data_IF_869353460923
#
_entry.id   IF_869353460923
#
_cell.length_a   1.000
_cell.length_b   1.000
_cell.length_c   1.000
_cell.angle_alpha   90.00
_cell.angle_beta   90.00
_cell.angle_gamma   90.00
#
_symmetry.space_group_name_H-M   'P 1'
#
loop_
_entity.id
_entity.type
_entity.pdbx_description
1 polymer ?
#
# COMPACT_ATOMS: atom_id res chain seq x y z
N UNK A 1 -14.71 -16.38 -6.39
CA UNK A 1 -13.81 -15.08 -5.71
C UNK A 1 -12.94 -14.85 -4.82
N UNK A 2 -12.81 -16.04 -3.91
CA UNK A 2 -11.23 -15.82 -3.29
C UNK A 2 -10.72 -17.48 -3.60
N UNK A 3 -11.62 -18.30 -3.48
CA UNK A 3 -11.00 -19.74 -3.63
C UNK A 3 -10.46 -19.74 -5.40
N UNK A 4 -10.62 -18.74 -6.33
CA UNK A 4 -10.37 -18.59 -7.73
C UNK A 4 -8.56 -17.64 -7.63
N UNK A 5 -8.72 -16.98 -6.72
CA UNK A 5 -7.39 -16.27 -6.82
C UNK A 5 -6.37 -17.08 -5.74
N UNK A 6 -6.82 -17.96 -4.65
CA UNK A 6 -5.91 -19.25 -3.94
C UNK A 6 -5.24 -19.89 -5.04
N UNK A 7 -6.16 -20.18 -5.95
CA UNK A 7 -5.57 -21.34 -7.42
C UNK A 7 -5.01 -20.81 -8.61
N UNK A 8 -5.07 -19.38 -9.02
CA UNK A 8 -4.67 -18.38 -9.91
C UNK A 8 -4.15 -17.39 -9.98
N UNK A 9 -3.44 -17.05 -8.86
CA UNK A 9 -2.70 -15.72 -9.06
C UNK A 9 -1.85 -15.85 -8.36
N UNK A 10 -0.51 -15.21 -8.88
CA UNK A 10 0.63 -15.47 -7.97
C UNK A 10 0.91 -14.55 -6.83
N UNK A 11 0.88 -13.56 -6.94
CA UNK A 11 0.21 -12.55 -5.89
C UNK A 11 -0.91 -11.59 -5.82
N UNK A 12 -1.31 -11.47 -4.93
CA UNK A 12 -2.03 -10.79 -4.31
C UNK A 12 -2.70 -9.51 -3.72
N UNK A 13 -2.99 -8.02 -4.07
CA UNK A 13 -3.15 -7.12 -2.96
C UNK A 13 -4.62 -7.39 -2.16
N UNK A 14 -4.28 -7.21 -1.37
CA UNK A 14 -5.36 -6.65 -0.45
C UNK A 14 -5.83 -5.78 -0.09
N UNK A 15 -6.61 -4.48 -0.72
CA UNK A 15 -7.36 -3.46 -0.36
C UNK A 15 -8.67 -3.58 0.00
N UNK A 16 -8.67 -3.17 1.82
CA UNK A 16 -9.95 -2.97 2.67
C UNK A 16 -10.20 -1.42 2.65
N UNK A 17 -11.73 -1.53 2.07
CA UNK A 17 -12.31 -0.30 2.38
C UNK A 17 -12.60 -0.04 3.61
N UNK A 18 -12.76 -0.39 4.37
CA UNK A 18 -13.13 -0.14 6.02
C UNK A 18 -11.13 0.52 6.85
N UNK A 19 -10.85 -0.07 6.51
CA UNK A 19 -9.39 0.34 6.58
C UNK A 19 -9.07 1.55 5.88
N UNK A 20 -9.46 1.74 4.69
CA UNK A 20 -9.52 2.95 4.11
C UNK A 20 -9.93 4.28 4.45
N UNK A 21 -11.41 3.95 4.74
CA UNK A 21 -12.14 4.92 5.08
C UNK A 21 -11.23 5.33 6.82
N UNK A 22 -11.25 4.05 7.39
CA UNK A 22 -10.20 4.71 9.04
C UNK A 22 -9.47 5.72 8.83
N UNK A 23 -8.52 5.23 7.85
CA UNK A 23 -7.46 6.17 7.83
C UNK A 23 -7.76 7.80 7.28
N UNK A 24 -8.73 7.66 6.55
CA UNK A 24 -9.23 8.79 6.04
C UNK A 24 -9.74 9.57 6.97
N UNK A 25 -10.61 8.74 8.03
CA UNK A 25 -11.52 10.05 8.79
C UNK A 25 -10.00 10.10 10.44
N UNK A 26 -9.50 9.25 10.26
CA UNK A 26 -8.74 9.33 11.96
C UNK A 26 -7.75 10.12 11.81
N UNK A 27 -6.68 9.51 10.42
CA UNK A 27 -5.32 10.01 10.12
C UNK A 27 -5.66 10.82 9.34
N UNK A 28 -6.13 11.26 8.18
CA UNK A 28 -6.28 12.24 6.96
C UNK A 28 -6.87 13.59 7.74
N UNK A 29 -8.15 13.71 8.73
CA UNK A 29 -8.93 14.20 9.51
C UNK A 29 -9.75 14.54 8.14
N UNK A 30 -10.46 13.38 7.47
CA UNK A 30 -11.87 14.08 6.49
C UNK A 30 -12.72 13.84 7.59
N UNK A 31 -13.99 14.86 7.34
CA UNK A 31 -15.01 14.49 8.06
C UNK A 31 -16.04 13.88 7.19
N UNK A 32 -16.03 13.72 5.92
CA UNK A 32 -16.76 13.37 4.80
C UNK A 32 -15.62 12.51 3.90
N UNK A 33 -15.01 11.41 4.32
CA UNK A 33 -14.78 10.57 3.09
C UNK A 33 -15.45 10.08 2.00
N UNK A 34 -14.85 10.61 0.63
CA UNK A 34 -15.86 10.06 -0.09
C UNK A 34 -14.68 8.73 -1.15
N UNK A 35 -15.26 8.06 -2.34
CA UNK A 35 -14.55 7.22 -3.11
C UNK A 35 -13.41 7.83 -3.88
N UNK A 36 -13.57 9.25 -4.17
CA UNK A 36 -12.02 9.64 -4.21
C UNK A 36 -11.04 9.70 -3.61
N UNK A 37 -11.47 10.21 -2.29
CA UNK A 37 -10.27 10.37 -1.11
C UNK A 37 -9.54 8.65 -0.76
N UNK A 38 -10.43 7.83 -0.88
CA UNK A 38 -9.91 6.01 -0.92
C UNK A 38 -9.27 5.76 -2.85
N UNK A 39 -10.01 6.08 -3.46
CA UNK A 39 -8.60 6.11 -4.35
C UNK A 39 -7.56 6.30 -5.08
N UNK A 40 -7.58 8.31 -4.49
CA UNK A 40 -6.62 8.29 -3.64
C UNK A 40 -5.46 7.45 -3.50
N UNK A 41 -5.55 6.97 -2.06
CA UNK A 41 -4.89 6.35 -1.01
C UNK A 41 -4.27 5.11 -1.96
N UNK A 42 -5.96 4.36 -2.26
CA UNK A 42 -5.21 2.82 -3.60
C UNK A 42 -4.46 3.51 -4.30
N UNK A 43 -4.43 4.56 -5.40
CA UNK A 43 -3.65 4.78 -6.28
C UNK A 43 -2.30 5.44 -6.32
N UNK A 44 -1.83 6.05 -5.10
CA UNK A 44 -0.55 5.74 -4.44
C UNK A 44 0.11 4.54 -3.80
N UNK A 45 -0.48 3.91 -2.86
CA UNK A 45 -0.33 2.95 -2.93
C UNK A 45 -0.16 1.98 -4.00
N UNK A 46 -0.46 1.41 -5.02
CA UNK A 46 -0.65 0.65 -6.12
C UNK A 46 0.88 1.34 -7.12
N UNK A 47 0.95 2.87 -6.83
CA UNK A 47 2.13 3.46 -7.80
C UNK A 47 3.74 3.44 -6.84
N UNK A 48 3.46 3.04 -5.59
CA UNK A 48 4.50 2.62 -4.42
C UNK A 48 4.92 1.44 -4.45
N UNK A 49 3.98 0.07 -4.87
CA UNK A 49 4.20 -0.88 -5.30
C UNK A 49 5.05 -1.23 -6.64
N UNK A 50 4.51 -0.67 -7.23
CA UNK A 50 5.25 -0.80 -8.61
C UNK A 50 6.46 -0.13 -8.62
N UNK A 51 6.85 0.84 -8.05
CA UNK A 51 8.28 2.07 -8.01
C UNK A 51 9.20 1.12 -9.10
N UNK A 52 9.44 -0.04 -7.91
CA UNK A 52 10.87 -1.31 -8.63
C UNK A 52 10.94 -1.22 -9.76
N UNK A 53 9.70 -1.49 -10.40
CA UNK A 53 9.40 -2.18 -12.16
C UNK A 53 9.34 -0.66 -13.00
N UNK A 54 9.51 0.77 -12.49
CA UNK A 54 9.18 1.60 -13.17
C UNK A 54 10.46 2.10 -13.05
N UNK A 55 11.28 2.44 -12.43
CA UNK A 55 12.31 3.11 -12.27
C UNK A 55 13.49 2.56 -11.61
N UNK A 56 14.58 2.50 -11.68
CA UNK A 56 16.04 2.02 -11.80
C UNK A 56 16.09 1.91 -10.20
N UNK A 57 16.34 0.99 -9.80
CA UNK A 57 16.37 0.26 -8.16
C UNK A 57 17.48 -0.82 -7.88
N UNK A 58 18.06 -1.17 -6.57
CA UNK A 58 18.85 -1.58 -5.95
C UNK A 58 18.57 -3.10 -5.38
N UNK A 59 17.20 -2.88 -5.12
CA UNK A 59 16.37 -4.06 -4.41
C UNK A 59 15.28 -4.65 -5.37
N UNK A 60 14.73 -5.71 -5.17
CA UNK A 60 13.49 -6.10 -5.94
C UNK A 60 13.10 -5.20 -6.95
N UNK A 61 13.96 -5.41 -8.18
CA UNK A 61 13.64 -4.98 -9.51
C UNK A 61 12.45 -5.67 -10.47
N UNK A 62 11.85 -6.50 -10.13
CA UNK A 62 10.76 -7.31 -10.99
C UNK A 62 9.85 -8.11 -9.72
N UNK A 63 8.87 -8.56 -10.73
CA UNK A 63 7.58 -8.84 -9.63
C UNK A 63 7.82 -10.13 -9.21
N UNK A 64 9.11 -11.00 -10.17
CA UNK A 64 9.29 -12.52 -9.88
C UNK A 64 9.88 -12.47 -8.27
N UNK A 65 10.79 -11.53 -8.45
CA UNK A 65 11.98 -11.58 -6.91
C UNK A 65 11.15 -11.01 -5.88
N UNK A 66 9.92 -10.19 -6.04
CA UNK A 66 9.17 -9.89 -5.41
C UNK A 66 8.12 -11.37 -4.70
N UNK A 67 7.50 -12.07 -5.18
CA UNK A 67 6.92 -13.14 -5.04
C UNK A 67 8.11 -13.93 -4.45
N UNK A 68 9.01 -14.68 -4.86
CA UNK A 68 9.95 -15.39 -4.43
C UNK A 68 10.58 -14.64 -2.91
N UNK A 69 10.85 -13.49 -2.62
CA UNK A 69 11.10 -13.46 -1.30
C UNK A 69 9.94 -13.11 -0.61
N UNK A 70 8.73 -12.84 -0.54
CA UNK A 70 7.28 -12.54 -0.30
C UNK A 70 6.60 -14.07 -0.07
N UNK A 71 6.36 -14.69 -0.34
CA UNK A 71 5.70 -15.72 -0.83
C UNK A 71 6.73 -16.96 -0.18
N UNK A 72 6.13 -17.55 1.12
CA UNK A 72 7.09 -18.86 1.69
C UNK A 72 6.29 -20.02 1.22
N UNK A 73 4.86 -20.17 0.52
CA UNK A 73 4.25 -20.91 0.43
C UNK A 73 2.92 -20.40 -0.65
N UNK A 74 2.83 -21.30 -2.10
CA UNK A 74 2.28 -21.54 -2.92
C UNK A 74 0.73 -20.32 -2.76
N UNK A 75 -0.08 -20.69 -1.48
CA UNK A 75 -1.41 -20.34 -1.13
C UNK A 75 -1.17 -19.62 -0.35
N UNK A 76 -0.24 -18.65 0.64
CA UNK A 76 0.16 -17.55 1.10
C UNK A 76 0.20 -16.43 0.60
N UNK A 77 0.38 -16.15 -0.91
CA UNK A 77 0.35 -15.16 -1.37
C UNK A 77 -0.62 -13.87 -1.51
N UNK A 78 -1.11 -13.66 -0.26
CA UNK A 78 -1.97 -12.34 -0.20
C UNK A 78 -1.37 -11.16 1.10
N UNK A 79 -1.35 -10.30 0.29
CA UNK A 79 -0.40 -8.84 0.49
C UNK A 79 -1.11 -7.92 1.58
N UNK A 80 -1.12 -7.65 2.37
CA UNK A 80 -1.38 -6.04 2.76
C UNK A 80 -0.97 -5.08 2.52
N UNK A 81 -0.95 -3.94 1.64
CA UNK A 81 -0.59 -3.22 1.32
C UNK A 81 -0.34 -1.90 2.45
N UNK A 82 0.79 -1.80 2.55
CA UNK A 82 0.62 -0.52 3.45
C UNK A 82 1.24 0.85 2.80
N UNK A 83 0.93 2.35 3.35
CA UNK A 83 1.75 3.51 2.60
C UNK A 83 1.84 4.71 3.52
N UNK A 84 3.00 4.58 3.86
CA UNK A 84 3.79 6.12 4.59
C UNK A 84 4.75 6.88 3.95
N UNK A 85 4.88 8.41 4.07
CA UNK A 85 3.76 8.85 5.23
C UNK A 85 2.33 9.22 4.77
N UNK A 86 1.48 9.09 6.07
CA UNK A 86 -0.06 9.19 6.12
C UNK A 86 0.00 10.55 6.31
N UNK A 87 0.06 11.57 6.35
CA UNK A 87 -0.47 13.54 6.86
C UNK A 87 -1.54 14.09 6.07
N UNK A 88 -2.50 14.38 7.04
CA UNK A 88 -3.72 15.36 6.24
C UNK A 88 -2.66 16.80 6.03
N UNK A 89 -3.46 17.58 4.90
CA UNK A 89 -2.87 18.19 3.51
C UNK A 89 -2.57 19.45 4.45
N UNK A 90 -3.20 20.21 5.39
CA UNK A 90 -2.18 21.31 6.02
C UNK A 90 -1.58 21.27 6.95
N UNK A 91 -1.32 19.25 7.76
CA UNK A 91 0.24 19.08 8.51
C UNK A 91 1.23 18.49 7.61
N UNK A 92 1.04 18.39 6.34
CA UNK A 92 1.91 18.25 5.20
C UNK A 92 3.33 18.88 5.61
N UNK A 93 2.56 20.17 5.22
CA UNK A 93 4.23 21.18 5.46
C UNK A 93 5.04 21.34 6.58
N UNK A 94 4.63 20.99 8.19
CA UNK A 94 5.43 21.08 9.13
C UNK A 94 5.84 20.05 9.27
N UNK A 95 6.04 18.89 8.87
CA UNK A 95 6.14 17.27 9.18
C UNK A 95 7.77 17.34 8.22
N UNK A 96 8.52 17.63 9.11
CA UNK A 96 9.92 16.98 8.76
C UNK A 96 10.18 15.51 8.79
N UNK A 97 10.30 14.76 7.79
CA UNK A 97 9.81 12.94 7.85
C UNK A 97 11.48 12.33 7.67
N UNK A 98 11.88 11.80 8.66
CA UNK A 98 13.19 10.99 8.51
C UNK A 98 13.08 9.59 8.33
N UNK A 99 13.65 8.80 7.91
CA UNK A 99 13.65 7.70 7.74
C UNK A 99 12.69 6.85 8.88
N UNK A 100 13.09 6.86 10.22
CA UNK A 100 12.86 6.19 11.43
C UNK A 100 11.82 6.68 11.64
N UNK A 101 10.97 8.05 11.62
CA UNK A 101 9.72 8.01 11.77
C UNK A 101 8.75 7.49 10.46
N UNK A 102 9.49 7.24 9.29
CA UNK A 102 8.49 6.83 8.07
C UNK A 102 8.24 5.55 8.45
N UNK A 103 9.41 4.76 8.84
CA UNK A 103 9.38 3.02 9.74
C UNK A 103 8.90 2.82 10.65
N UNK A 104 8.18 3.53 11.47
CA UNK A 104 7.53 3.14 12.73
C UNK A 104 5.96 4.14 12.81
N UNK A 105 5.75 4.37 12.00
CA UNK A 105 3.92 4.91 10.94
C UNK A 105 3.47 3.37 11.02
#
# INVERSE_FOLDING_TARGET
SVHQLVENTDETFCIDNEALYDICFRTLKLANPTYGDLNHLVSVTMSGVTTCLRFPGQLNADLRKLAVNMVPFPRLHFFMPGFAPLSARDAAAYRALNVAELTQQ
#
